data_IF_241937550947
#
_entry.id   IF_241937550947
#
_cell.length_a   1.000
_cell.length_b   1.000
_cell.length_c   1.000
_cell.angle_alpha   90.00
_cell.angle_beta   90.00
_cell.angle_gamma   90.00
#
_symmetry.space_group_name_H-M   'P 1'
#
loop_
_entity.id
_entity.type
_entity.pdbx_description
1 polymer ?
#
# COMPACT_ATOMS: atom_id res chain seq x y z
N UNK A 1 13.25 -5.21 0.52
CA UNK A 1 12.80 -5.35 1.58
C UNK A 1 11.43 -4.78 1.52
N UNK A 2 10.29 -5.73 1.47
CA UNK A 2 9.56 -5.19 0.27
C UNK A 2 10.21 -6.42 -1.01
N UNK A 3 9.97 -7.42 -1.87
CA UNK A 3 10.31 -7.62 -2.97
C UNK A 3 11.37 -6.85 -4.21
N UNK A 4 11.85 -5.55 -3.10
CA UNK A 4 12.78 -4.56 -4.22
C UNK A 4 13.65 -4.19 -3.37
N UNK A 5 15.00 -4.55 -3.63
CA UNK A 5 16.32 -4.50 -3.38
C UNK A 5 17.36 -2.94 -3.89
N UNK A 6 17.46 -2.21 -3.27
CA UNK A 6 18.30 -0.99 -3.56
C UNK A 6 17.08 0.30 -3.25
N UNK A 7 17.26 1.46 -3.78
CA UNK A 7 16.44 2.58 -4.26
C UNK A 7 15.86 2.42 -5.67
N UNK A 8 16.74 1.76 -6.69
CA UNK A 8 16.17 2.14 -8.01
C UNK A 8 15.43 0.92 -8.13
N UNK A 9 15.63 -0.29 -7.36
CA UNK A 9 14.49 -1.07 -7.37
C UNK A 9 13.39 -0.75 -6.56
N UNK A 10 13.13 -0.08 -5.70
CA UNK A 10 12.06 0.41 -5.51
C UNK A 10 11.45 1.50 -6.09
N UNK A 11 12.32 2.24 -6.26
CA UNK A 11 11.34 3.64 -8.01
C UNK A 11 10.70 2.35 -8.80
N UNK A 12 11.38 1.45 -9.13
CA UNK A 12 11.42 1.05 -10.45
C UNK A 12 10.14 -0.19 -10.40
N UNK A 13 9.77 -0.73 -9.08
CA UNK A 13 8.82 -2.00 -8.66
C UNK A 13 7.85 -1.34 -8.03
N UNK A 14 8.17 -0.65 -6.68
CA UNK A 14 7.11 0.19 -6.10
C UNK A 14 6.75 1.43 -6.37
N UNK A 15 7.29 1.82 -5.56
CA UNK A 15 7.09 3.66 -5.99
C UNK A 15 6.09 3.85 -7.95
N UNK A 16 6.82 3.41 -8.57
CA UNK A 16 6.52 4.11 -10.21
C UNK A 16 5.12 3.24 -10.56
N UNK A 17 5.58 2.29 -10.33
CA UNK A 17 3.67 0.98 -10.54
C UNK A 17 2.78 1.70 -9.46
N UNK A 18 3.30 1.89 -8.51
CA UNK A 18 2.31 2.56 -7.35
C UNK A 18 1.78 3.94 -7.95
N UNK A 19 2.44 4.94 -8.61
CA UNK A 19 2.07 5.99 -8.91
C UNK A 19 1.52 6.16 -10.28
N UNK A 20 1.85 5.21 -11.03
CA UNK A 20 1.26 4.61 -12.46
C UNK A 20 -0.11 4.51 -12.17
N UNK A 21 -0.57 3.46 -10.92
CA UNK A 21 -1.82 2.74 -10.97
C UNK A 21 -2.40 3.36 -10.47
N UNK A 22 -2.53 4.74 -9.64
CA UNK A 22 -3.15 5.94 -8.59
C UNK A 22 -3.63 6.83 -9.52
N UNK A 23 -4.52 7.77 -9.62
CA UNK A 23 -4.88 9.36 -9.29
C UNK A 23 -5.20 9.84 -8.36
N UNK A 24 -5.27 11.15 -8.28
CA UNK A 24 -5.86 11.92 -7.22
C UNK A 24 -5.97 11.45 -6.29
N UNK A 25 -4.57 11.17 -5.69
CA UNK A 25 -3.58 10.64 -4.62
C UNK A 25 -3.93 12.58 -3.23
N UNK A 26 -4.49 11.36 -2.46
CA UNK A 26 -4.42 12.69 -0.93
C UNK A 26 -3.89 12.20 -0.01
N UNK A 27 -3.12 12.96 0.65
CA UNK A 27 -2.63 12.05 2.06
C UNK A 27 -3.10 12.82 3.49
N UNK A 28 -3.80 11.69 3.74
CA UNK A 28 -4.90 11.88 4.74
C UNK A 28 -4.04 12.35 6.53
N UNK A 29 -2.61 11.91 6.30
CA UNK A 29 -1.47 11.89 7.44
C UNK A 29 -1.67 10.57 8.21
N UNK A 30 -0.66 10.85 9.02
CA UNK A 30 -0.74 9.28 10.05
C UNK A 30 -1.28 9.69 11.56
N UNK A 31 -2.11 8.58 11.99
CA UNK A 31 -3.07 8.65 13.31
C UNK A 31 -1.80 8.73 14.32
N UNK A 32 -0.83 7.47 14.21
CA UNK A 32 0.25 7.43 15.08
C UNK A 32 1.50 7.83 14.31
N UNK A 33 2.57 7.90 15.05
CA UNK A 33 4.10 8.09 14.29
C UNK A 33 5.13 7.43 16.00
N UNK A 34 5.59 6.29 15.76
CA UNK A 34 6.51 5.83 16.71
C UNK A 34 7.75 5.14 16.47
N UNK A 35 8.55 5.44 17.65
CA UNK A 35 10.17 5.20 17.43
C UNK A 35 10.40 4.11 18.29
N UNK A 36 11.49 3.38 18.42
CA UNK A 36 11.88 2.72 19.62
C UNK A 36 13.33 2.06 19.04
N UNK A 37 14.28 2.24 19.52
CA UNK A 37 15.74 1.95 18.89
C UNK A 37 16.10 2.64 17.92
N UNK A 38 16.47 1.09 16.49
CA UNK A 38 16.26 0.87 15.61
C UNK A 38 15.14 0.81 14.92
N UNK A 39 13.99 0.81 15.41
CA UNK A 39 12.75 0.59 14.50
C UNK A 39 11.84 1.87 14.64
N UNK A 40 11.46 2.60 13.85
CA UNK A 40 10.23 3.54 13.63
C UNK A 40 9.07 3.37 12.40
N UNK A 41 7.99 4.03 12.84
CA UNK A 41 7.11 3.71 11.76
C UNK A 41 5.60 3.98 12.04
N UNK A 42 4.98 4.24 11.40
CA UNK A 42 3.50 4.80 11.52
C UNK A 42 2.82 4.17 11.07
N UNK A 43 0.88 4.84 11.13
CA UNK A 43 0.05 4.01 10.77
C UNK A 43 -1.14 5.15 10.47
N UNK A 44 -1.91 4.56 9.52
CA UNK A 44 -2.96 5.51 9.18
C UNK A 44 -4.33 5.03 8.79
N UNK A 45 -5.46 5.50 9.44
CA UNK A 45 -6.51 4.73 9.10
C UNK A 45 -7.83 5.94 8.88
N UNK A 46 -7.72 6.08 7.25
CA UNK A 46 -7.06 5.60 6.12
C UNK A 46 -5.40 6.50 5.99
N UNK A 47 -4.38 6.45 5.53
CA UNK A 47 -3.35 7.32 5.05
C UNK A 47 -3.84 7.98 4.13
N UNK A 48 -4.31 7.26 3.04
CA UNK A 48 -4.16 7.76 1.81
C UNK A 48 -5.76 7.86 1.30
N UNK A 49 -6.36 8.21 0.36
CA UNK A 49 -7.11 8.69 -0.44
C UNK A 49 -6.60 8.56 -1.92
N UNK A 50 -7.00 7.66 -2.79
CA UNK A 50 -6.73 7.56 -4.18
C UNK A 50 -7.64 6.99 -4.99
N UNK A 51 -7.42 7.30 -6.15
CA UNK A 51 -8.40 6.29 -6.92
C UNK A 51 -7.87 5.92 -7.94
N UNK A 52 -7.64 4.12 -8.23
CA UNK A 52 -7.20 3.77 -8.99
C UNK A 52 -7.31 3.76 -10.53
N UNK A 53 -6.24 3.91 -11.27
CA UNK A 53 -6.40 4.04 -13.01
C UNK A 53 -6.12 2.59 -13.70
N UNK A 54 -6.57 1.63 -13.46
CA UNK A 54 -6.30 0.17 -13.59
C UNK A 54 -4.93 -0.18 -13.77
N UNK A 55 -4.86 -1.84 -14.04
CA UNK A 55 -3.74 -2.03 -14.07
C UNK A 55 -2.81 -2.51 -12.94
N UNK A 56 -3.10 -1.83 -11.94
CA UNK A 56 -2.66 -2.15 -9.98
C UNK A 56 -2.89 -3.63 -9.70
N UNK A 57 -1.81 -4.56 -9.79
CA UNK A 57 -2.20 -6.16 -9.49
C UNK A 57 -2.93 -6.21 -10.65
N UNK A 58 -3.23 -6.07 -11.77
CA UNK A 58 -3.74 -6.61 -12.82
C UNK A 58 -5.88 -5.99 -12.51
N UNK A 59 -6.04 -5.27 -11.48
CA UNK A 59 -7.18 -4.61 -11.41
C UNK A 59 -8.11 -3.88 -12.17
N UNK A 60 -9.10 -3.61 -12.38
CA UNK A 60 -9.59 -2.96 -13.69
C UNK A 60 -9.73 -1.11 -12.54
N UNK A 61 -9.14 0.08 -13.33
CA UNK A 61 -10.03 1.48 -13.10
C UNK A 61 -11.21 1.30 -12.70
N UNK A 62 -11.22 2.68 -11.68
CA UNK A 62 -12.64 3.36 -11.31
C UNK A 62 -12.73 4.44 -11.29
N UNK A 63 -13.79 4.79 -11.59
CA UNK A 63 -13.26 6.61 -10.77
C UNK A 63 -13.76 6.81 -9.39
N UNK A 64 -14.23 6.50 -8.65
CA UNK A 64 -14.69 5.97 -7.12
C UNK A 64 -13.06 6.25 -6.50
N UNK A 65 -12.83 7.42 -5.87
CA UNK A 65 -11.93 6.91 -4.41
C UNK A 65 -12.08 6.00 -3.53
N UNK A 66 -10.88 5.58 -3.22
CA UNK A 66 -10.57 4.44 -2.25
C UNK A 66 -9.45 5.08 -1.12
N UNK A 67 -9.98 4.64 0.31
CA UNK A 67 -9.17 4.85 1.17
C UNK A 67 -8.52 3.83 1.24
N UNK A 68 -7.19 3.99 1.69
CA UNK A 68 -5.94 2.57 1.90
C UNK A 68 -5.11 2.62 3.14
N UNK A 69 -5.68 1.81 4.08
CA UNK A 69 -5.15 1.71 5.27
C UNK A 69 -3.83 1.10 5.16
N UNK A 70 -3.00 1.82 6.07
CA UNK A 70 -1.26 1.45 5.47
C UNK A 70 -0.58 1.34 7.01
N UNK A 71 0.08 0.40 7.19
CA UNK A 71 0.88 0.63 8.31
C UNK A 71 2.26 0.30 7.55
N UNK A 72 3.36 1.31 7.96
CA UNK A 72 4.62 1.34 7.15
C UNK A 72 5.64 1.52 8.19
N UNK A 73 6.88 0.35 8.32
CA UNK A 73 7.77 0.11 9.26
C UNK A 73 8.93 0.17 9.03
N UNK A 74 9.84 0.63 9.50
CA UNK A 74 11.45 1.07 9.26
C UNK A 74 12.43 0.54 10.07
N UNK A 75 13.47 0.16 9.46
CA UNK A 75 14.73 -0.21 10.68
C UNK A 75 15.36 0.46 9.98
N UNK A 76 16.14 1.41 11.13
CA UNK A 76 17.42 2.15 10.46
C UNK A 76 18.79 1.21 10.95
N UNK A 77 20.17 1.69 10.27
CA UNK A 77 21.70 1.21 10.36
C UNK A 77 21.93 2.34 9.88
N UNK A 78 22.65 2.80 11.09
CA UNK A 78 23.88 4.02 11.28
C UNK A 78 22.91 5.23 10.77
N UNK A 79 23.32 5.65 9.43
CA UNK A 79 22.53 6.90 9.29
C UNK A 79 21.45 6.52 8.17
N UNK A 80 21.46 5.50 7.69
CA UNK A 80 20.24 4.89 6.48
C UNK A 80 19.01 4.18 7.31
N UNK A 81 18.03 4.21 6.23
CA UNK A 81 17.07 3.20 6.33
C UNK A 81 17.52 1.86 5.49
N UNK A 82 17.66 1.08 6.48
CA UNK A 82 17.95 -0.49 5.58
C UNK A 82 17.00 -1.28 5.63
N UNK A 83 16.07 -0.96 6.23
CA UNK A 83 14.72 -2.23 5.77
C UNK A 83 13.41 -1.43 5.60
N UNK A 84 12.49 -1.71 5.16
CA UNK A 84 10.97 -1.09 5.10
C UNK A 84 9.98 -2.38 4.55
N UNK A 85 9.26 -2.17 5.44
CA UNK A 85 8.04 -3.15 5.77
C UNK A 85 6.65 -2.30 5.78
N UNK A 86 5.68 -2.52 4.47
CA UNK A 86 4.50 -2.00 4.49
C UNK A 86 3.16 -2.90 4.33
N UNK A 87 2.76 -2.69 5.04
CA UNK A 87 1.38 -3.47 5.24
C UNK A 87 0.06 -2.67 4.69
N UNK A 88 -0.73 -3.52 3.64
CA UNK A 88 -1.61 -2.56 2.98
C UNK A 88 -2.73 -3.41 3.55
N UNK A 89 -3.99 -2.89 3.51
CA UNK A 89 -5.27 -3.69 3.75
C UNK A 89 -5.96 -3.45 1.80
N UNK A 90 -5.52 -4.06 1.64
CA UNK A 90 -5.90 -4.33 0.11
C UNK A 90 -7.27 -5.42 -0.55
N UNK A 91 -7.48 -5.88 1.07
CA UNK A 91 -8.75 -6.80 0.85
C UNK A 91 -9.82 -5.38 0.93
N UNK A 92 -10.10 -4.02 2.16
CA UNK A 92 -10.68 -3.79 2.20
C UNK A 92 -10.68 -2.35 1.08
N UNK A 93 -9.86 -2.24 0.32
CA UNK A 93 -9.40 -1.16 -0.67
C UNK A 93 -10.17 -1.73 -2.13
N UNK A 94 -10.12 -3.34 -2.55
CA UNK A 94 -10.69 -3.39 -3.55
C UNK A 94 -12.28 -3.33 -3.01
N UNK A 95 -12.59 -4.14 -1.32
CA UNK A 95 -14.38 -4.24 -1.36
C UNK A 95 -14.58 -3.11 -1.69
N UNK A 96 -14.32 -1.40 -1.33
CA UNK A 96 -15.01 -0.33 -2.08
C UNK A 96 -14.56 0.15 -2.99
N UNK A 97 -13.64 -0.38 -3.99
CA UNK A 97 -13.95 -0.66 -5.49
C UNK A 97 -14.96 -1.43 -6.41
N UNK A 98 -16.20 -2.00 -5.28
CA UNK A 98 -17.05 -2.96 -5.78
C UNK A 98 -16.21 -4.46 -5.98
N UNK A 99 -15.41 -4.92 -5.44
CA UNK A 99 -14.85 -6.30 -5.94
C UNK A 99 -14.56 -6.60 -4.29
N UNK A 100 -15.63 -7.53 -3.84
CA UNK A 100 -15.27 -8.63 -2.80
C UNK A 100 -14.48 -9.68 -2.76
N UNK A 101 -12.97 -9.38 -2.88
CA UNK A 101 -12.09 -10.90 -3.00
C UNK A 101 -12.40 -12.01 -2.65
N UNK A 102 -12.59 -12.07 -0.95
CA UNK A 102 -13.67 -12.54 0.21
C UNK A 102 -14.37 -13.93 -0.08
N UNK A 103 -15.33 -12.97 -0.59
CA UNK A 103 -16.44 -13.36 -1.22
C UNK A 103 -16.15 -14.21 -2.24
N UNK A 104 -15.81 -13.51 -3.38
CA UNK A 104 -15.22 -14.31 -4.30
C UNK A 104 -14.21 -15.36 -4.52
N UNK A 105 -13.72 -15.65 -3.27
CA UNK A 105 -12.82 -16.53 -3.11
C UNK A 105 -14.24 -18.39 -2.56
N UNK A 106 -15.14 -17.54 -2.08
CA UNK A 106 -15.49 -18.77 -1.59
C UNK A 106 -17.13 -19.13 -2.31
N UNK A 107 -16.88 -18.03 -3.47
CA UNK A 107 -18.31 -18.89 -4.55
C UNK A 107 -17.05 -19.32 -5.83
N UNK A 108 -15.68 -19.66 -6.07
CA UNK A 108 -14.77 -20.06 -7.04
C UNK A 108 -13.98 -21.02 -5.85
N UNK A 109 -13.99 -21.67 -5.38
CA UNK A 109 -13.07 -22.72 -4.55
C UNK A 109 -12.10 -23.31 -5.23
N UNK A 110 -10.73 -23.28 -5.37
CA UNK A 110 -9.92 -23.53 -6.15
C UNK A 110 -9.60 -25.06 -5.38
N UNK A 111 -10.35 -25.93 -6.28
CA UNK A 111 -10.29 -27.41 -6.10
C UNK A 111 -8.50 -28.02 -6.77
#
# INVERSE_FOLDING_TARGET
IGSSYTIERYAEQHSGPFRAGFKDRISNGHLCKLAEGHFGGFFGWPNLTLTPTGGFMGMPASEKPGDMRVIDMYRREGDKLSENWIFIDLLHFWKQQGVDILDRIKKTPRT
#
